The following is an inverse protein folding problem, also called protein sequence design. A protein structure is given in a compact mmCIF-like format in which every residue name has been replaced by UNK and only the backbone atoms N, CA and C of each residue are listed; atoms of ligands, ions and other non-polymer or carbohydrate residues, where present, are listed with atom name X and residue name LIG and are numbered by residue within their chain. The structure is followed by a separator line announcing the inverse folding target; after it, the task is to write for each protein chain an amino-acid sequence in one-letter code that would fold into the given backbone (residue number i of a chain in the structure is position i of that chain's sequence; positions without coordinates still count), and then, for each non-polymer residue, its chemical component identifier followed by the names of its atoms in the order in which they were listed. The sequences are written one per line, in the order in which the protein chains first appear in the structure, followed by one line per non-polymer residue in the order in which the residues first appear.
data_IF_579995488614
#
_entry.id   IF_579995488614
#
_cell.length_a   1.000
_cell.length_b   1.000
_cell.length_c   1.000
_cell.angle_alpha   90.00
_cell.angle_beta   90.00
_cell.angle_gamma   90.00
#
_symmetry.space_group_name_H-M   'P 1'
#
loop_
_entity.id
_entity.type
_entity.pdbx_description
1 polymer ?
#
# COMPACT_ATOMS: atom_id res chain seq x y z
N UNK A 1 -10.30 -5.21 -10.63
CA UNK A 1 -9.79 -4.71 -9.13
C UNK A 1 -12.06 -5.11 -8.65
N UNK A 2 -11.85 -5.15 -7.64
CA UNK A 2 -12.91 -5.41 -6.73
C UNK A 2 -12.79 -4.57 -5.76
N UNK A 3 -14.25 -4.49 -5.62
CA UNK A 3 -14.58 -3.57 -4.41
C UNK A 3 -15.74 -3.74 -3.58
N UNK A 4 -15.98 -3.11 -2.51
CA UNK A 4 -17.10 -3.47 -1.83
C UNK A 4 -18.28 -2.75 -2.61
N UNK A 5 -19.43 -2.82 -2.51
CA UNK A 5 -21.13 -2.40 -2.62
C UNK A 5 -20.36 -0.87 -2.71
N UNK A 6 -20.51 -0.21 -1.79
CA UNK A 6 -20.05 1.19 -1.83
C UNK A 6 -18.51 1.49 -0.81
N UNK A 7 -18.31 2.47 -1.71
CA UNK A 7 -17.02 3.02 -1.34
C UNK A 7 -16.44 4.53 -1.28
N UNK A 8 -18.02 5.15 -0.60
CA UNK A 8 -18.33 6.47 -0.44
C UNK A 8 -16.99 6.54 0.83
N UNK A 9 -16.94 6.30 2.17
CA UNK A 9 -16.11 6.23 3.07
C UNK A 9 -14.12 5.46 2.75
N UNK A 10 -14.53 4.34 2.16
CA UNK A 10 -12.96 4.46 2.00
C UNK A 10 -12.61 5.54 0.65
N UNK A 11 -12.80 5.61 -0.42
CA UNK A 11 -12.40 6.77 -1.35
C UNK A 11 -12.04 8.17 -0.93
N UNK A 12 -12.60 8.36 0.08
CA UNK A 12 -11.92 9.78 0.55
C UNK A 12 -10.82 9.39 1.65
N UNK A 13 -10.98 8.64 2.44
CA UNK A 13 -9.66 8.04 3.32
C UNK A 13 -8.32 7.52 2.64
N UNK A 14 -8.36 6.89 1.68
CA UNK A 14 -7.74 6.65 0.28
C UNK A 14 -6.77 7.79 0.31
N UNK A 15 -7.65 8.92 -0.26
CA UNK A 15 -6.81 9.90 -1.17
C UNK A 15 -6.19 10.92 0.37
N UNK A 16 -7.04 10.57 1.50
CA UNK A 16 -6.09 11.07 2.47
C UNK A 16 -4.71 11.04 2.98
N UNK A 17 -5.10 9.63 2.88
CA UNK A 17 -3.68 8.94 3.15
C UNK A 17 -2.58 8.89 2.37
N UNK A 18 -2.92 8.63 0.70
CA UNK A 18 -2.12 9.25 0.22
C UNK A 18 -1.43 10.67 -0.15
N UNK A 19 -2.42 11.46 0.08
CA UNK A 19 -1.79 12.81 0.59
C UNK A 19 -0.37 12.92 1.22
N UNK A 20 -0.64 12.44 2.57
CA UNK A 20 0.64 12.15 3.49
C UNK A 20 1.89 11.30 3.08
N UNK A 21 1.42 10.64 2.29
CA UNK A 21 2.61 9.48 1.82
C UNK A 21 3.62 10.57 1.36
N UNK A 22 2.85 11.50 0.18
CA UNK A 22 3.63 11.98 -0.51
C UNK A 22 4.11 13.46 -0.23
N UNK A 23 3.77 13.72 1.66
CA UNK A 23 4.65 14.39 2.04
C UNK A 23 5.85 13.48 2.52
N UNK A 24 5.82 12.40 3.04
CA UNK A 24 6.81 12.06 3.22
C UNK A 24 8.24 12.03 2.33
N UNK A 25 7.32 11.97 0.83
CA UNK A 25 8.41 11.38 0.19
C UNK A 25 9.19 12.25 0.15
N UNK A 26 8.71 13.89 -0.11
CA UNK A 26 9.31 14.94 -0.31
C UNK A 26 10.24 15.00 1.40
N UNK A 27 10.06 14.62 2.08
CA UNK A 27 10.87 14.97 3.01
C UNK A 27 12.29 13.24 2.93
N UNK A 28 11.62 12.13 2.26
CA UNK A 28 12.90 11.22 2.46
C UNK A 28 13.57 11.57 0.63
N UNK A 29 13.10 12.59 0.46
CA UNK A 29 14.32 12.94 -0.91
C UNK A 29 15.40 13.56 -0.57
N UNK A 30 15.81 13.85 0.97
CA UNK A 30 16.67 14.35 1.49
C UNK A 30 18.28 14.01 0.54
N UNK A 31 18.94 14.63 0.43
CA UNK A 31 20.51 14.15 0.38
C UNK A 31 21.26 13.61 1.05
N UNK A 32 20.65 13.51 2.41
CA UNK A 32 21.42 12.86 3.71
C UNK A 32 21.04 11.55 3.38
N UNK A 33 20.04 10.74 2.68
CA UNK A 33 19.82 9.74 2.77
C UNK A 33 20.40 8.66 1.70
N UNK A 34 21.94 8.26 1.57
CA UNK A 34 22.51 7.56 1.00
C UNK A 34 22.29 5.90 0.60
N UNK A 35 21.76 5.37 1.77
CA UNK A 35 21.02 4.40 1.41
C UNK A 35 19.95 3.82 1.51
N UNK A 36 19.44 3.34 0.28
CA UNK A 36 18.21 3.08 -0.31
C UNK A 36 17.39 2.17 0.92
N UNK A 37 17.87 1.44 1.66
CA UNK A 37 17.10 0.59 2.43
C UNK A 37 16.62 1.62 3.90
N UNK A 38 17.70 2.03 4.23
CA UNK A 38 16.94 3.69 4.97
C UNK A 38 16.10 4.01 4.47
N UNK A 39 15.74 4.92 3.43
CA UNK A 39 14.86 5.33 2.31
C UNK A 39 13.93 4.68 2.37
N UNK A 40 14.11 3.52 1.76
CA UNK A 40 12.95 2.61 1.97
C UNK A 40 11.77 2.67 3.21
N UNK A 41 12.90 2.04 4.32
CA UNK A 41 12.13 1.66 5.90
C UNK A 41 11.62 3.14 6.42
N UNK A 42 11.85 4.11 6.11
CA UNK A 42 10.97 5.72 6.20
C UNK A 42 10.06 5.78 5.64
N UNK A 43 9.61 5.40 3.96
CA UNK A 43 8.59 5.57 3.42
C UNK A 43 7.71 4.33 3.60
N UNK A 44 7.90 2.77 4.08
CA UNK A 44 7.61 2.55 4.60
C UNK A 44 6.55 2.60 5.58
N UNK A 45 7.34 3.17 7.13
CA UNK A 45 7.11 3.79 8.34
C UNK A 45 5.88 4.61 7.97
N UNK A 46 5.95 5.54 7.34
CA UNK A 46 4.97 6.37 6.85
C UNK A 46 3.61 6.13 6.06
N UNK A 47 4.05 5.01 5.28
CA UNK A 47 3.15 4.76 4.55
C UNK A 47 1.93 3.87 5.62
N UNK A 48 2.31 3.03 6.72
CA UNK A 48 1.68 2.24 7.96
C UNK A 48 1.02 3.50 8.46
N UNK A 49 1.74 4.88 8.93
CA UNK A 49 1.24 5.93 9.75
C UNK A 49 0.00 6.70 9.24
N UNK A 50 0.27 6.85 7.77
CA UNK A 50 -1.10 7.18 7.05
C UNK A 50 -1.83 6.57 6.81
N UNK A 51 -1.87 5.65 7.23
CA UNK A 51 -2.69 4.75 6.65
C UNK A 51 -3.92 4.27 8.02
N UNK A 52 -3.20 4.28 8.93
CA UNK A 52 -3.63 4.39 10.27
C UNK A 52 -4.17 5.04 10.78
N UNK A 53 -3.82 6.62 10.48
CA UNK A 53 -4.37 8.06 10.57
C UNK A 53 -6.01 8.01 10.00
N UNK A 54 -5.96 7.06 8.56
CA UNK A 54 -7.79 7.11 8.06
C UNK A 54 -7.99 6.10 7.79
N UNK A 55 -7.87 5.19 9.17
CA UNK A 55 -8.49 4.16 9.27
C UNK A 55 -8.45 2.46 8.16
N UNK A 56 -7.35 2.81 7.57
CA UNK A 56 -7.19 1.67 6.80
C UNK A 56 -5.71 0.95 7.11
N UNK A 57 -6.22 -0.19 6.31
CA UNK A 57 -5.55 -1.59 6.83
C UNK A 57 -5.08 -2.25 5.69
N UNK A 58 -3.99 -2.49 5.18
CA UNK A 58 -3.85 -3.35 4.28
C UNK A 58 -3.57 -5.24 4.71
N UNK A 59 -4.01 -5.60 3.53
CA UNK A 59 -4.14 -6.99 3.80
C UNK A 59 -3.72 -8.22 2.19
N UNK A 60 -2.48 -8.55 2.52
CA UNK A 60 -2.63 -9.68 1.09
C UNK A 60 -1.91 -11.10 1.53
N UNK A 61 -2.59 -11.93 0.69
CA UNK A 61 -1.97 -13.22 0.39
C UNK A 61 -2.00 -13.63 -0.69
N UNK A 62 -1.47 -14.40 -1.03
CA UNK A 62 -0.99 -15.20 -2.24
C UNK A 62 -1.81 -16.07 -2.88
N UNK A 63 -2.71 -16.15 -3.93
CA UNK A 63 -3.77 -17.46 -4.35
C UNK A 63 -3.67 -17.59 -5.93
N UNK A 64 -3.23 -18.35 -6.02
CA UNK A 64 -3.30 -19.38 -7.68
C UNK A 64 -2.21 -18.22 -8.26
N UNK A 65 -0.82 -18.02 -7.60
CA UNK A 65 -0.32 -17.64 -8.37
C UNK A 65 -0.30 -16.05 -8.59
N UNK A 66 -1.12 -15.44 -7.66
CA UNK A 66 -2.04 -14.13 -7.67
C UNK A 66 -1.25 -13.15 -6.82
N UNK A 67 -0.57 -12.53 -6.50
CA UNK A 67 -0.43 -11.43 -4.92
C UNK A 67 -1.37 -10.84 -4.80
N UNK A 68 -2.58 -11.17 -3.92
CA UNK A 68 -4.03 -10.26 -3.81
C UNK A 68 -3.99 -9.54 -2.74
N UNK A 69 -4.27 -8.03 -2.89
CA UNK A 69 -3.64 -7.00 -2.12
C UNK A 69 -5.24 -6.44 -1.78
N UNK A 70 -5.83 -6.13 -0.28
CA UNK A 70 -6.74 -5.74 0.21
C UNK A 70 -6.57 -4.71 0.57
N UNK A 71 -7.73 -3.70 0.56
CA UNK A 71 -7.10 -2.43 1.61
C UNK A 71 -8.99 -2.00 1.95
N UNK A 72 -8.62 -2.71 3.41
CA UNK A 72 -9.74 -2.17 4.37
C UNK A 72 -9.69 -0.72 5.01
N UNK A 73 -11.16 -0.61 5.06
CA UNK A 73 -11.97 0.92 5.91
C UNK A 73 -12.47 0.30 6.96
N UNK A 74 -12.50 1.21 8.24
CA UNK A 74 -13.08 1.22 9.55
C UNK A 74 -14.62 0.77 9.50
N UNK A 75 -14.89 1.16 8.37
CA UNK A 75 -16.70 1.73 7.60
C UNK A 75 -17.23 0.24 7.45
N UNK A 76 -15.84 -0.69 7.22
CA UNK A 76 -16.33 -1.91 6.65
C UNK A 76 -16.24 -2.48 4.85
N UNK A 77 -15.64 -1.25 4.18
CA UNK A 77 -16.01 -1.01 3.44
C UNK A 77 -14.53 -1.46 2.76
N UNK A 78 -14.39 -2.10 1.34
CA UNK A 78 -12.67 -2.49 0.86
C UNK A 78 -12.49 -2.25 -0.61
N UNK A 79 -11.40 -2.31 -0.92
CA UNK A 79 -10.72 -2.43 -2.52
C UNK A 79 -9.93 -3.72 -2.59
N UNK A 80 -9.68 -4.56 -3.37
CA UNK A 80 -8.78 -5.24 -3.61
C UNK A 80 -8.39 -5.41 -5.13
N UNK A 81 -7.17 -5.72 -4.89
CA UNK A 81 -6.18 -5.95 -6.33
C UNK A 81 -5.50 -6.86 -6.36
N UNK A 82 -5.30 -7.35 -7.42
CA UNK A 82 -4.27 -8.17 -8.50
C UNK A 82 -3.33 -7.89 -8.79
N UNK A 83 -2.14 -8.73 -8.65
CA UNK A 83 -0.82 -8.57 -9.65
C UNK A 83 -0.48 -10.16 -9.61
N UNK A 84 -0.10 -10.44 -10.85
CA UNK A 84 0.36 -11.72 -11.28
C UNK A 84 2.13 -11.45 -10.90
N UNK A 85 2.34 -12.78 -9.89
CA UNK A 85 3.69 -12.91 -9.68
C UNK A 85 4.53 -13.47 -11.05
N UNK A 86 5.56 -13.14 -11.82
CA UNK A 86 6.06 -13.72 -11.97
C UNK A 86 7.68 -14.37 -11.60
N UNK A 87 7.60 -15.43 -11.57
CA UNK A 87 8.78 -16.24 -10.59
C UNK A 87 9.74 -16.09 -11.41
N UNK A 88 10.54 -14.81 -11.33
CA UNK A 88 11.96 -15.52 -12.38
C UNK A 88 12.73 -17.19 -11.95
N UNK A 89 12.57 -17.69 -10.90
CA UNK A 89 13.03 -18.65 -10.82
C UNK A 89 12.29 -19.88 -11.55
N UNK A 90 11.88 -18.99 -12.41
CA UNK A 90 11.40 -20.35 -13.32
C UNK A 90 12.53 -20.53 -14.42
N UNK A 91 13.66 -19.72 -14.54
CA UNK A 91 14.98 -19.61 -15.12
C UNK A 91 16.02 -20.53 -14.48
N UNK A 92 15.60 -20.87 -13.38
CA UNK A 92 16.32 -21.66 -12.39
C UNK A 92 16.04 -23.18 -12.90
N UNK A 93 15.39 -23.55 -13.41
CA UNK A 93 15.35 -24.93 -13.78
C UNK A 93 16.22 -25.38 -14.50
#
# INVERSE_FOLDING_TARGET
MRTSDQTDKIIPAYIAANHGVGAVKKTSSNPHFRSKYADLETVVDACADALQKNGLAVWQSINEGQLVTRLYHTSGQWMEGYTPLIIAKNDMQ
#
